data_IF_123945328625
#
_entry.id   IF_123945328625
#
_cell.length_a   1.000
_cell.length_b   1.000
_cell.length_c   1.000
_cell.angle_alpha   90.00
_cell.angle_beta   90.00
_cell.angle_gamma   90.00
#
_symmetry.space_group_name_H-M   'P 1'
#
loop_
_entity.id
_entity.type
_entity.pdbx_description
1 polymer ?
#
# COMPACT_ATOMS: atom_id res chain seq x y z
N UNK A 1 15.46 51.73 10.42
CA UNK A 1 16.65 51.22 9.59
C UNK A 1 17.72 51.26 9.84
N UNK A 2 18.44 51.98 11.19
CA UNK A 2 19.95 51.49 11.42
C UNK A 2 20.34 50.14 11.58
N UNK A 3 19.45 49.32 12.43
CA UNK A 3 19.89 48.47 13.05
C UNK A 3 19.87 46.88 12.07
N UNK A 4 19.34 47.18 10.69
CA UNK A 4 19.58 46.58 9.88
C UNK A 4 21.14 46.57 9.14
N UNK A 5 21.26 47.93 8.72
CA UNK A 5 22.78 48.25 8.65
C UNK A 5 23.52 47.91 9.40
N UNK A 6 23.76 47.98 10.59
CA UNK A 6 24.84 47.52 11.55
C UNK A 6 24.91 46.03 11.37
N UNK A 7 23.36 45.30 11.26
CA UNK A 7 23.59 43.65 11.41
C UNK A 7 24.81 43.34 10.29
N UNK A 8 24.50 43.89 8.92
CA UNK A 8 24.96 43.19 7.76
C UNK A 8 26.19 43.59 8.10
N UNK A 9 26.94 44.85 8.57
CA UNK A 9 27.97 45.17 8.76
C UNK A 9 29.16 44.31 9.78
N UNK A 10 28.08 44.26 10.84
CA UNK A 10 28.85 43.14 11.63
C UNK A 10 29.26 41.58 10.94
N UNK A 11 28.08 41.37 10.23
CA UNK A 11 28.10 39.55 9.22
C UNK A 11 29.22 40.13 8.38
N UNK A 12 28.91 41.02 7.53
CA UNK A 12 30.43 41.34 6.75
C UNK A 12 31.57 41.23 7.11
N UNK A 13 32.05 41.72 8.16
CA UNK A 13 33.48 42.06 9.38
C UNK A 13 33.63 40.69 9.42
N UNK A 14 33.14 39.63 9.63
CA UNK A 14 33.70 38.29 9.80
C UNK A 14 33.49 37.30 8.41
N UNK A 15 34.01 37.81 7.67
CA UNK A 15 33.60 36.72 5.65
C UNK A 15 33.62 35.59 6.06
N UNK A 16 35.25 34.79 6.90
CA UNK A 16 35.51 33.84 7.27
C UNK A 16 34.02 32.97 7.56
N UNK A 17 33.12 33.55 8.76
CA UNK A 17 32.00 32.88 8.80
C UNK A 17 31.14 32.41 7.49
N UNK A 18 30.73 33.62 7.21
CA UNK A 18 29.69 33.58 5.82
C UNK A 18 30.27 32.69 4.59
N UNK A 19 31.35 32.45 4.44
CA UNK A 19 32.03 31.45 3.45
C UNK A 19 32.14 29.91 4.13
N UNK A 20 32.15 30.17 4.82
CA UNK A 20 32.47 28.70 5.92
C UNK A 20 30.81 28.16 5.55
N UNK A 21 29.93 29.15 6.53
CA UNK A 21 28.58 28.32 6.10
C UNK A 21 28.29 28.54 5.06
N UNK A 22 28.00 29.56 4.31
CA UNK A 22 27.49 28.77 2.67
C UNK A 22 27.84 28.23 2.26
N UNK A 23 29.32 27.79 2.11
CA UNK A 23 29.72 26.47 1.80
C UNK A 23 29.44 25.33 2.10
N UNK A 24 29.09 24.93 3.50
CA UNK A 24 28.61 23.88 4.19
C UNK A 24 27.27 23.74 3.65
N UNK A 25 26.69 25.04 3.78
CA UNK A 25 25.05 24.77 2.89
C UNK A 25 24.70 24.44 1.71
N UNK A 26 25.78 24.86 0.61
CA UNK A 26 25.63 24.68 -0.61
C UNK A 26 26.15 23.43 -0.97
N UNK A 27 27.31 22.41 -0.06
CA UNK A 27 28.08 21.29 -0.10
C UNK A 27 27.14 20.50 -0.25
N UNK A 28 26.17 20.63 1.66
CA UNK A 28 24.86 20.22 1.97
C UNK A 28 23.86 19.85 0.92
N UNK A 29 23.78 21.55 -0.05
CA UNK A 29 22.20 20.90 -0.80
C UNK A 29 22.43 20.39 -1.88
N UNK A 30 23.82 20.13 -2.66
CA UNK A 30 24.38 19.02 -3.67
C UNK A 30 24.58 18.09 -3.20
N UNK A 31 24.77 17.55 -1.91
CA UNK A 31 24.99 15.98 -1.06
C UNK A 31 23.52 15.72 -1.45
N UNK A 32 22.46 16.40 -0.88
CA UNK A 32 21.32 16.16 -0.80
C UNK A 32 20.44 15.99 -2.06
N UNK A 33 20.71 16.67 -3.24
CA UNK A 33 20.21 16.45 -4.66
C UNK A 33 21.12 15.91 -5.01
N UNK A 34 22.30 15.21 -4.93
CA UNK A 34 23.12 14.68 -5.66
C UNK A 34 22.59 13.32 -4.72
N UNK A 35 22.38 12.91 -3.67
CA UNK A 35 21.78 11.80 -3.19
C UNK A 35 20.36 11.81 -3.98
N UNK A 36 19.51 12.24 -3.66
CA UNK A 36 18.54 12.48 -5.01
C UNK A 36 18.39 11.53 -5.91
N UNK A 37 19.36 12.40 -6.49
CA UNK A 37 19.93 11.76 -8.12
C UNK A 37 20.91 10.56 -8.39
N UNK A 38 21.64 10.14 -7.19
CA UNK A 38 22.97 9.46 -7.93
C UNK A 38 21.96 7.99 -6.54
N UNK A 39 21.33 8.17 -5.69
CA UNK A 39 21.24 7.09 -5.17
C UNK A 39 19.88 6.78 -5.41
N UNK A 40 19.35 7.04 -6.66
CA UNK A 40 18.15 6.58 -7.99
C UNK A 40 18.50 6.38 -9.11
N UNK A 41 19.66 5.61 -9.61
CA UNK A 41 20.16 6.01 -11.00
C UNK A 41 19.18 4.21 -11.39
N UNK A 42 18.31 4.17 -10.78
CA UNK A 42 17.20 3.65 -11.64
C UNK A 42 16.63 4.08 -12.38
N UNK A 43 16.67 4.56 -13.61
CA UNK A 43 15.51 4.65 -14.60
C UNK A 43 14.08 4.05 -13.80
N UNK A 44 13.54 4.40 -12.92
CA UNK A 44 12.03 4.53 -12.36
C UNK A 44 11.23 5.53 -13.26
N UNK A 45 10.95 5.09 -14.82
CA UNK A 45 10.40 4.90 -15.42
C UNK A 45 9.25 4.87 -13.77
N UNK A 46 8.08 6.05 -13.39
CA UNK A 46 7.07 5.66 -12.35
C UNK A 46 6.48 3.89 -12.57
N UNK A 47 7.10 3.37 -12.42
CA UNK A 47 6.60 1.78 -12.10
C UNK A 47 5.94 1.90 -10.64
N UNK A 48 4.37 1.53 -10.90
CA UNK A 48 4.29 1.56 -9.23
C UNK A 48 4.66 0.46 -9.03
N UNK A 49 4.70 0.86 -7.38
CA UNK A 49 6.19 0.03 -6.62
C UNK A 49 5.31 -1.43 -6.82
N UNK A 50 5.65 -2.06 -7.27
CA UNK A 50 4.68 -3.81 -7.28
C UNK A 50 5.27 -4.17 -5.76
N UNK A 51 4.12 -4.30 -5.36
CA UNK A 51 4.06 -4.63 -3.87
C UNK A 51 4.63 -5.65 -3.63
N UNK A 52 5.36 -6.87 -3.56
CA UNK A 52 5.60 -8.09 -2.96
C UNK A 52 4.23 -8.70 -2.18
N UNK A 53 3.41 -9.38 -2.49
CA UNK A 53 2.73 -9.65 -1.36
C UNK A 53 2.14 -11.95 -1.41
N UNK A 54 2.12 -12.06 -0.65
CA UNK A 54 1.52 -13.91 -0.57
C UNK A 54 0.05 -13.92 -0.07
N UNK A 55 -0.20 -14.66 -0.57
CA UNK A 55 -1.94 -14.73 0.22
C UNK A 55 -1.39 -16.88 0.29
N UNK A 56 -2.00 -17.09 1.88
CA UNK A 56 -1.63 -18.35 2.12
C UNK A 56 -3.42 -18.63 2.02
N UNK A 57 -3.80 -19.44 1.04
CA UNK A 57 -5.19 -19.65 1.14
C UNK A 57 -5.74 -20.73 1.71
N UNK A 58 -6.36 -21.32 2.92
CA UNK A 58 -6.54 -22.25 3.41
C UNK A 58 -7.64 -23.09 3.14
N UNK A 59 -8.48 -21.62 2.78
CA UNK A 59 -10.73 -21.89 2.05
C UNK A 59 -10.60 -22.49 1.40
N UNK A 60 -9.87 -22.03 0.09
CA UNK A 60 -10.23 -22.34 -1.63
C UNK A 60 -11.65 -21.88 -1.90
N UNK A 61 -12.34 -20.91 -1.15
CA UNK A 61 -13.47 -20.71 -1.55
C UNK A 61 -13.54 -19.58 -2.96
N UNK A 62 -14.68 -19.34 -3.57
CA UNK A 62 -14.46 -18.51 -4.62
C UNK A 62 -14.55 -17.31 -4.35
N UNK A 63 -14.38 -16.78 -2.72
CA UNK A 63 -14.05 -15.42 -2.39
C UNK A 63 -13.18 -15.31 -2.07
N UNK A 64 -12.34 -16.39 -1.64
CA UNK A 64 -10.84 -16.22 -1.13
C UNK A 64 -9.99 -16.09 -2.59
N UNK A 65 -10.58 -16.71 -3.73
CA UNK A 65 -10.19 -17.17 -4.93
C UNK A 65 -10.19 -15.47 -6.06
N UNK A 66 -11.28 -15.06 -5.63
CA UNK A 66 -11.20 -14.05 -6.09
C UNK A 66 -10.72 -12.79 -5.62
N UNK A 67 -10.54 -12.49 -4.21
CA UNK A 67 -9.55 -11.59 -3.39
C UNK A 67 -8.11 -11.76 -3.61
N UNK A 68 -7.48 -13.04 -3.55
CA UNK A 68 -6.38 -13.19 -4.40
C UNK A 68 -6.46 -12.99 -5.73
N UNK A 69 -7.26 -13.06 -6.80
CA UNK A 69 -7.26 -12.45 -8.17
C UNK A 69 -7.00 -10.92 -8.15
N UNK A 70 -7.82 -10.20 -7.40
CA UNK A 70 -8.38 -8.98 -7.37
C UNK A 70 -6.31 -8.33 -6.50
N UNK A 71 -6.15 -8.85 -5.73
CA UNK A 71 -4.67 -8.97 -5.40
C UNK A 71 -3.33 -8.95 -6.15
N UNK A 72 -4.06 -9.77 -7.38
CA UNK A 72 -2.62 -9.86 -8.30
C UNK A 72 -2.56 -9.23 -9.34
N UNK A 73 -3.56 -8.28 -9.20
CA UNK A 73 -3.88 -7.13 -10.44
C UNK A 73 -3.03 -5.69 -9.46
N UNK A 74 -2.88 -6.04 -8.34
CA UNK A 74 -2.39 -4.36 -7.39
C UNK A 74 -0.66 -5.42 -6.85
N UNK A 75 -0.12 -6.42 -7.62
CA UNK A 75 1.02 -6.60 -7.04
C UNK A 75 1.72 -8.07 -7.33
N UNK A 76 2.87 -8.11 -6.99
CA UNK A 76 3.37 -9.30 -7.62
C UNK A 76 2.80 -10.62 -6.51
N UNK A 77 2.36 -11.45 -6.56
CA UNK A 77 2.51 -12.45 -5.36
C UNK A 77 3.37 -13.36 -5.90
N UNK A 78 4.07 -13.75 -4.44
CA UNK A 78 5.18 -14.80 -4.04
C UNK A 78 4.90 -15.74 -3.03
N UNK A 79 5.44 -16.91 -3.73
CA UNK A 79 4.83 -18.09 -3.33
C UNK A 79 5.91 -18.53 -1.86
N UNK A 80 5.22 -18.61 -0.73
CA UNK A 80 5.69 -19.00 0.58
C UNK A 80 5.03 -20.24 1.15
N UNK A 81 5.56 -20.96 1.79
CA UNK A 81 5.39 -22.03 2.19
C UNK A 81 4.57 -22.04 3.87
N UNK A 82 3.56 -22.18 3.72
CA UNK A 82 2.45 -22.11 4.61
C UNK A 82 3.21 -22.65 6.11
N UNK A 83 4.04 -22.20 6.96
CA UNK A 83 4.69 -22.57 7.88
C UNK A 83 5.15 -21.20 8.93
N UNK A 84 4.85 -21.19 9.96
CA UNK A 84 5.25 -20.21 10.82
C UNK A 84 6.70 -19.30 10.70
N UNK A 85 7.71 -20.24 10.44
CA UNK A 85 8.99 -19.67 10.18
C UNK A 85 9.36 -19.22 8.58
N UNK A 86 8.46 -19.86 7.64
CA UNK A 86 8.65 -19.43 6.50
C UNK A 86 8.22 -18.22 6.35
N UNK A 87 6.60 -17.84 6.99
CA UNK A 87 6.34 -16.44 7.23
C UNK A 87 7.00 -15.26 7.80
N UNK A 88 7.26 -15.76 8.86
CA UNK A 88 8.65 -14.61 9.74
C UNK A 88 9.56 -14.01 8.81
N UNK A 89 10.12 -15.69 8.38
CA UNK A 89 11.21 -15.24 7.71
C UNK A 89 11.33 -14.57 6.13
N UNK A 90 9.96 -14.60 5.95
CA UNK A 90 9.64 -14.33 3.71
C UNK A 90 9.23 -12.60 4.58
N UNK A 91 8.94 -11.78 5.19
CA UNK A 91 8.80 -10.38 6.01
C UNK A 91 10.26 -10.23 6.60
N UNK A 92 11.20 -10.70 7.61
CA UNK A 92 12.11 -10.38 7.86
C UNK A 92 13.44 -9.78 6.70
N UNK A 93 12.93 -11.01 5.92
CA UNK A 93 14.36 -10.80 5.05
C UNK A 93 13.82 -9.88 3.68
N UNK A 94 12.28 -8.94 3.47
CA UNK A 94 11.82 -8.28 2.21
C UNK A 94 11.66 -9.25 1.53
N UNK A 95 11.27 -10.62 1.31
CA UNK A 95 10.55 -11.12 -0.15
C UNK A 95 8.95 -10.90 -0.04
N UNK A 96 8.55 -10.82 1.00
CA UNK A 96 7.04 -10.08 0.77
C UNK A 96 6.75 -8.99 1.76
N UNK A 97 6.19 -8.11 1.29
CA UNK A 97 5.74 -7.07 2.27
C UNK A 97 4.34 -6.93 2.92
N UNK A 98 3.61 -8.19 2.40
CA UNK A 98 2.16 -8.21 3.16
C UNK A 98 2.16 -9.40 3.00
N UNK A 99 1.80 -10.36 3.79
CA UNK A 99 1.13 -11.62 3.61
C UNK A 99 -0.48 -12.15 4.36
N UNK A 100 -0.98 -12.39 3.15
CA UNK A 100 -2.83 -12.41 3.73
C UNK A 100 -2.18 -14.21 4.16
N UNK A 101 -3.76 -14.16 5.29
CA UNK A 101 -3.84 -15.97 5.36
C UNK A 101 -5.32 -16.29 5.53
N UNK A 102 -5.93 -16.59 4.80
CA UNK A 102 -7.52 -17.22 4.53
C UNK A 102 -7.83 -18.30 5.55
N UNK A 103 -7.94 -18.12 6.54
CA UNK A 103 -8.55 -19.75 7.20
C UNK A 103 -9.40 -20.43 6.58
N UNK A 104 -9.82 -21.77 6.85
CA UNK A 104 -10.91 -22.45 6.20
C UNK A 104 -12.13 -22.20 6.89
N UNK A 105 -12.86 -22.37 5.89
CA UNK A 105 -14.23 -22.01 6.10
C UNK A 105 -14.67 -20.35 6.08
N UNK A 106 -13.67 -19.80 6.03
CA UNK A 106 -14.14 -17.97 5.63
C UNK A 106 -14.56 -17.75 4.66
N UNK A 107 -14.90 -18.25 3.62
CA UNK A 107 -15.86 -17.76 2.79
C UNK A 107 -17.66 -18.12 3.24
N UNK A 108 -18.22 -19.48 3.65
CA UNK A 108 -18.91 -19.19 3.85
C UNK A 108 -19.61 -18.69 5.16
N UNK A 109 -18.94 -18.42 6.06
CA UNK A 109 -18.45 -17.54 7.56
C UNK A 109 -19.03 -16.50 7.26
N UNK A 110 -18.20 -15.74 6.13
CA UNK A 110 -18.41 -14.11 5.52
C UNK A 110 -19.69 -13.89 5.32
N UNK A 111 -20.19 -14.82 3.98
CA UNK A 111 -21.52 -14.60 3.38
C UNK A 111 -22.60 -14.96 4.63
N UNK A 112 -22.50 -15.79 5.42
CA UNK A 112 -23.73 -16.07 6.63
C UNK A 112 -23.87 -14.78 7.31
N UNK A 113 -22.35 -14.34 8.13
CA UNK A 113 -22.46 -12.96 8.76
C UNK A 113 -22.56 -11.77 8.03
N UNK A 114 -22.32 -11.58 6.96
CA UNK A 114 -23.43 -10.67 5.58
C UNK A 114 -24.38 -10.78 5.77
N UNK A 115 -25.19 -11.73 5.33
CA UNK A 115 -26.61 -12.18 5.72
C UNK A 115 -27.16 -11.69 6.51
N UNK A 116 -26.71 -11.77 8.00
CA UNK A 116 -27.35 -12.05 8.77
C UNK A 116 -27.14 -10.72 9.91
N UNK A 117 -26.13 -9.60 9.70
CA UNK A 117 -25.81 -8.45 9.89
C UNK A 117 -24.77 -8.58 11.58
N UNK A 118 -24.98 -10.13 11.28
CA UNK A 118 -23.50 -10.27 12.42
C UNK A 118 -21.93 -9.59 12.07
N UNK A 119 -21.12 -9.55 12.78
CA UNK A 119 -19.58 -9.05 12.67
C UNK A 119 -19.08 -10.34 11.61
N UNK A 120 -18.63 -9.62 10.89
CA UNK A 120 -17.62 -9.98 9.61
C UNK A 120 -16.18 -10.78 10.02
N UNK A 121 -16.00 -12.26 9.85
CA UNK A 121 -15.06 -12.94 10.05
C UNK A 121 -13.45 -11.94 9.83
N UNK A 122 -12.26 -12.04 11.01
CA UNK A 122 -11.40 -11.20 10.32
C UNK A 122 -10.52 -11.99 9.47
N UNK A 123 -9.67 -11.60 8.74
CA UNK A 123 -8.49 -12.25 8.17
C UNK A 123 -7.26 -12.02 9.06
N UNK A 124 -6.55 -13.04 8.71
CA UNK A 124 -4.80 -13.12 9.57
C UNK A 124 -4.04 -12.67 8.87
N UNK A 125 -3.06 -11.46 9.17
CA UNK A 125 -2.36 -10.61 8.19
C UNK A 125 -0.87 -10.46 9.00
N UNK A 126 0.13 -10.88 7.82
CA UNK A 126 1.53 -10.39 8.22
C UNK A 126 2.29 -9.25 7.79
N UNK A 127 2.77 -8.05 8.19
CA UNK A 127 3.28 -7.36 7.46
C UNK A 127 4.26 -6.27 8.19
N UNK A 128 5.39 -6.11 7.71
CA UNK A 128 6.01 -4.62 8.67
C UNK A 128 4.73 -3.53 8.82
N UNK A 129 5.31 -3.17 10.35
CA UNK A 129 4.21 -2.04 10.95
C UNK A 129 4.97 -0.85 10.27
N UNK A 130 6.39 -0.63 9.56
CA UNK A 130 6.82 0.24 8.85
C UNK A 130 6.50 0.58 7.46
N UNK A 131 5.93 -0.62 6.90
CA UNK A 131 5.65 -0.86 6.05
C UNK A 131 4.45 0.08 5.05
N UNK A 132 4.33 1.36 4.56
CA UNK A 132 3.74 1.42 3.54
C UNK A 132 2.83 0.70 2.81
N UNK A 133 3.46 -0.16 2.23
CA UNK A 133 3.10 -0.95 1.13
C UNK A 133 1.71 -1.70 1.89
N UNK A 134 2.46 -2.64 3.11
CA UNK A 134 1.93 -3.49 3.82
C UNK A 134 0.46 -2.66 4.50
N UNK A 135 0.68 -1.66 4.53
CA UNK A 135 -0.57 -0.73 5.37
C UNK A 135 -1.25 -0.31 4.10
N UNK A 136 -1.11 0.00 2.68
CA UNK A 136 -2.12 0.23 1.53
C UNK A 136 -2.70 -1.27 1.48
N UNK A 137 -1.85 -2.29 0.83
CA UNK A 137 -2.64 -3.84 1.03
C UNK A 137 -3.45 -4.31 1.52
N UNK A 138 -3.35 -4.06 2.87
CA UNK A 138 -4.21 -4.13 3.91
C UNK A 138 -5.49 -3.86 4.11
N UNK A 139 -5.17 -1.92 3.34
CA UNK A 139 -6.55 -1.13 2.81
C UNK A 139 -7.53 -1.68 1.98
N UNK A 140 -6.83 -2.35 0.69
CA UNK A 140 -7.47 -3.01 -0.38
C UNK A 140 -8.45 -4.33 -0.37
N UNK A 141 -7.40 -4.67 0.52
CA UNK A 141 -7.91 -6.23 1.69
C UNK A 141 -9.69 -5.70 1.84
N UNK A 142 -9.09 -4.67 2.50
CA UNK A 142 -10.66 -4.12 3.49
C UNK A 142 -12.18 -3.86 2.66
N UNK A 143 -11.13 -2.77 1.43
CA UNK A 143 -11.95 -2.60 1.03
C UNK A 143 -12.93 -3.21 0.01
N UNK A 144 -12.17 -4.23 -0.13
CA UNK A 144 -12.63 -5.72 -1.59
C UNK A 144 -13.78 -6.54 -0.56
N UNK A 145 -13.10 -6.75 0.58
CA UNK A 145 -14.30 -7.45 1.82
C UNK A 145 -15.23 -6.53 1.98
N UNK A 146 -15.47 -4.91 2.08
CA UNK A 146 -16.26 -4.04 2.57
C UNK A 146 -17.17 -4.02 1.33
N UNK A 147 -17.25 -4.09 0.31
CA UNK A 147 -17.82 -4.09 -1.36
C UNK A 147 -18.72 -5.14 -1.21
N UNK A 148 -17.53 -6.44 -1.03
CA UNK A 148 -18.34 -8.36 -1.29
C UNK A 148 -19.83 -8.20 -0.03
N UNK A 149 -19.13 -7.76 1.04
CA UNK A 149 -19.82 -8.00 2.38
C UNK A 149 -21.46 -7.81 2.17
N UNK A 150 -21.56 -5.79 1.56
CA UNK A 150 -22.36 -5.22 1.31
C UNK A 150 -23.70 -5.55 0.57
N UNK A 151 -22.49 -6.19 -0.61
CA UNK A 151 -23.17 -6.92 -1.43
C UNK A 151 -24.14 -8.06 -1.14
N UNK A 152 -23.39 -8.94 -0.19
CA UNK A 152 -24.00 -10.05 0.23
C UNK A 152 -24.87 -10.03 1.23
N UNK A 153 -25.15 -8.68 2.05
CA UNK A 153 -25.91 -8.45 2.67
C UNK A 153 -27.21 -8.16 2.23
N UNK A 154 -27.26 -6.90 0.31
CA UNK A 154 -28.25 -6.69 -0.16
C UNK A 154 -28.85 -7.58 -0.59
N UNK A 155 -28.26 -8.76 -1.35
CA UNK A 155 -28.69 -9.84 -2.15
C UNK A 155 -28.48 -11.18 -1.82
N UNK A 156 -29.78 -11.38 -0.38
CA UNK A 156 -29.17 -12.70 0.56
C UNK A 156 -29.44 -13.85 -0.52
N UNK A 157 -29.44 -14.15 -1.60
CA UNK A 157 -29.55 -15.59 -2.65
C UNK A 157 -28.42 -15.56 -3.27
N UNK A 158 -27.51 -14.45 -3.44
CA UNK A 158 -26.38 -14.58 -4.02
C UNK A 158 -25.34 -15.87 -4.00
N UNK A 159 -24.83 -16.20 -4.87
CA UNK A 159 -23.80 -17.21 -4.70
C UNK A 159 -22.77 -16.79 -4.41
N UNK A 160 -21.42 -16.85 -3.80
CA UNK A 160 -19.96 -16.40 -3.40
C UNK A 160 -19.50 -15.82 -4.78
N UNK A 161 -19.80 -16.68 -6.02
CA UNK A 161 -18.92 -16.63 -7.01
C UNK A 161 -19.93 -14.90 -7.61
N UNK A 162 -21.34 -14.65 -7.71
CA UNK A 162 -22.19 -13.42 -7.73
C UNK A 162 -21.56 -12.45 -6.98
N UNK A 163 -21.11 -12.30 -5.58
CA UNK A 163 -20.59 -11.31 -4.82
C UNK A 163 -19.11 -11.09 -5.40
N UNK A 164 -18.37 -11.89 -5.70
CA UNK A 164 -16.95 -12.01 -6.22
C UNK A 164 -16.89 -10.97 -7.46
N UNK A 165 -17.90 -11.40 -8.29
CA UNK A 165 -18.09 -10.70 -9.32
C UNK A 165 -18.11 -9.11 -9.24
N UNK A 166 -19.38 -9.20 -8.79
CA UNK A 166 -19.81 -7.45 -8.77
C UNK A 166 -19.13 -6.54 -7.48
N UNK A 167 -17.89 -7.44 -6.50
CA UNK A 167 -16.70 -6.73 -5.94
C UNK A 167 -15.53 -6.28 -6.52
N UNK A 168 -15.62 -6.97 -8.07
CA UNK A 168 -14.52 -6.56 -9.08
C UNK A 168 -14.57 -5.76 -9.88
N UNK A 169 -16.52 -5.88 -10.32
CA UNK A 169 -16.49 -4.34 -11.08
C UNK A 169 -16.85 -3.61 -9.98
N UNK A 170 -17.15 -3.54 -9.36
CA UNK A 170 -17.41 -2.03 -8.09
C UNK A 170 -15.76 -1.39 -7.91
N UNK A 171 -15.13 -2.41 -7.56
CA UNK A 171 -13.27 -1.90 -7.61
C UNK A 171 -12.80 -1.77 -9.10
N UNK A 172 -13.12 -2.05 -10.68
CA UNK A 172 -12.63 -1.59 -11.33
C UNK A 172 -13.70 0.20 -11.78
N UNK A 173 -14.32 0.13 -11.50
CA UNK A 173 -15.41 1.26 -11.70
C UNK A 173 -14.82 2.28 -10.76
N UNK A 174 -14.27 2.22 -9.90
CA UNK A 174 -13.65 3.14 -8.55
C UNK A 174 -12.06 3.35 -8.84
N UNK A 175 -11.16 3.08 -9.80
CA UNK A 175 -10.37 3.28 -10.25
C UNK A 175 -10.14 3.89 -11.02
N UNK A 176 -11.30 3.38 -12.35
CA UNK A 176 -11.15 4.50 -13.52
C UNK A 176 -12.24 6.02 -13.27
N UNK A 177 -12.91 5.99 -12.31
CA UNK A 177 -13.47 7.38 -11.79
C UNK A 177 -12.04 8.62 -11.44
N UNK A 178 -11.35 7.62 -10.44
CA UNK A 178 -9.84 8.12 -9.78
C UNK A 178 -9.54 9.04 -10.97
N UNK A 179 -9.09 7.84 -12.27
CA UNK A 179 -8.34 8.35 -13.28
C UNK A 179 -8.77 9.51 -13.93
N UNK A 180 -9.60 10.50 -14.42
CA UNK A 180 -10.94 11.16 -14.84
C UNK A 180 -10.66 12.42 -13.96
N UNK A 181 -10.45 12.86 -12.71
CA UNK A 181 -10.71 13.77 -12.21
C UNK A 181 -8.73 14.84 -12.47
N UNK A 182 -8.04 14.05 -12.28
CA UNK A 182 -6.17 14.72 -12.32
C UNK A 182 -6.63 14.86 -14.14
N UNK A 183 -7.36 15.17 -15.11
CA UNK A 183 -6.97 15.54 -16.71
C UNK A 183 -7.64 16.64 -16.94
N UNK A 184 -8.20 17.19 -16.07
CA UNK A 184 -9.28 18.42 -16.30
C UNK A 184 -8.73 19.79 -15.35
N UNK A 185 -8.19 20.45 -16.27
CA UNK A 185 -7.93 22.09 -15.80
C UNK A 185 -6.75 22.44 -17.19
N UNK A 186 -7.42 22.56 -18.37
CA UNK A 186 -6.84 23.58 -19.23
C UNK A 186 -7.05 25.57 -19.20
#
# INVERSE_FOLDING_TARGET
MQVFKTAIKTVLRHPMYLIVYAGFLSMMGVFIASGLTFGGTNDSEFSPYETKFAVIDRDGSALSDGLAAYLREQGIEVPIEDSQMALQDAVAKGQSSYILIVPEGFGDAFVEAARTGDELPTLETVYSFYSTEGSLMDQMVNSYLGIAGAYAGLEGSASQGDIVQHAAEAMAESAETDSVEVGGTS
#
